data_IF_174655800232
#
_entry.id   IF_174655800232
#
_cell.length_a   1.000
_cell.length_b   1.000
_cell.length_c   1.000
_cell.angle_alpha   90.00
_cell.angle_beta   90.00
_cell.angle_gamma   90.00
#
_symmetry.space_group_name_H-M   'P 1'
#
loop_
_entity.id
_entity.type
_entity.pdbx_description
1 polymer ?
#
# COMPACT_ATOMS: atom_id res chain seq x y z
N UNK A 1 20.51 -44.60 -19.18
CA UNK A 1 19.90 -43.91 -18.54
C UNK A 1 19.74 -42.54 -17.63
N UNK A 2 21.48 -42.55 -17.02
CA UNK A 2 21.94 -41.48 -16.46
C UNK A 2 22.10 -40.05 -17.25
N UNK A 3 22.16 -39.68 -18.41
CA UNK A 3 22.21 -38.90 -19.16
C UNK A 3 20.63 -37.75 -18.50
N UNK A 4 19.19 -38.41 -18.96
CA UNK A 4 18.18 -38.22 -18.88
C UNK A 4 18.08 -37.22 -17.48
N UNK A 5 18.53 -38.49 -16.35
CA UNK A 5 18.17 -38.04 -15.21
C UNK A 5 19.08 -36.50 -14.71
N UNK A 6 20.17 -36.60 -15.70
CA UNK A 6 21.41 -35.22 -14.90
C UNK A 6 21.00 -33.95 -15.90
N UNK A 7 20.21 -34.54 -17.15
CA UNK A 7 19.07 -33.09 -17.78
C UNK A 7 18.14 -32.31 -16.92
N UNK A 8 16.96 -33.96 -16.67
CA UNK A 8 16.10 -32.96 -15.95
C UNK A 8 15.83 -32.30 -14.26
N UNK A 9 17.40 -32.88 -13.49
CA UNK A 9 17.90 -32.18 -12.45
C UNK A 9 18.67 -31.27 -12.78
N UNK A 10 19.45 -30.79 -13.67
CA UNK A 10 19.59 -29.69 -14.03
C UNK A 10 18.74 -28.64 -14.37
N UNK A 11 17.52 -28.96 -15.55
CA UNK A 11 16.06 -28.45 -15.46
C UNK A 11 15.50 -27.64 -14.43
N UNK A 12 15.53 -28.67 -13.28
CA UNK A 12 14.69 -28.34 -12.08
C UNK A 12 15.41 -27.41 -11.29
N UNK A 13 16.20 -27.18 -10.86
CA UNK A 13 17.50 -26.26 -10.75
C UNK A 13 17.51 -24.84 -11.59
N UNK A 14 17.13 -25.09 -12.46
CA UNK A 14 17.44 -23.68 -13.42
C UNK A 14 15.86 -23.03 -12.83
N UNK A 15 14.78 -23.59 -12.78
CA UNK A 15 13.12 -23.61 -13.01
C UNK A 15 13.34 -22.79 -11.30
N UNK A 16 13.86 -23.60 -10.75
CA UNK A 16 13.97 -23.45 -8.92
C UNK A 16 14.53 -21.84 -8.72
N UNK A 17 15.52 -21.76 -9.50
CA UNK A 17 16.24 -20.40 -9.52
C UNK A 17 15.69 -18.97 -10.30
N UNK A 18 14.70 -19.35 -11.27
CA UNK A 18 13.78 -18.86 -12.03
C UNK A 18 12.80 -17.79 -11.17
N UNK A 19 12.05 -19.03 -10.01
CA UNK A 19 11.41 -18.41 -9.41
C UNK A 19 11.81 -18.01 -8.41
N UNK A 20 12.64 -18.01 -7.59
CA UNK A 20 13.70 -17.49 -6.79
C UNK A 20 13.70 -15.71 -7.03
N UNK A 21 13.83 -15.78 -8.54
CA UNK A 21 14.75 -14.52 -8.72
C UNK A 21 13.34 -13.95 -9.38
N UNK A 22 12.55 -14.39 -9.73
CA UNK A 22 11.46 -13.37 -9.85
C UNK A 22 10.83 -12.73 -8.54
N UNK A 23 10.50 -13.99 -7.56
CA UNK A 23 9.87 -13.28 -6.51
C UNK A 23 10.37 -12.95 -5.69
N UNK A 24 12.28 -12.54 -5.46
CA UNK A 24 12.97 -11.47 -5.00
C UNK A 24 12.60 -10.16 -5.76
N UNK A 25 12.51 -10.21 -7.45
CA UNK A 25 12.07 -8.97 -7.68
C UNK A 25 10.47 -8.31 -7.36
N UNK A 26 9.92 -9.12 -7.23
CA UNK A 26 8.38 -8.73 -7.02
C UNK A 26 8.12 -8.66 -5.79
N UNK A 27 9.54 -8.66 -4.81
CA UNK A 27 9.59 -8.05 -3.38
C UNK A 27 10.11 -7.29 -3.53
N UNK A 28 11.52 -6.67 -4.03
CA UNK A 28 12.00 -5.70 -4.06
C UNK A 28 11.31 -4.73 -4.45
N UNK A 29 10.34 -4.99 -5.29
CA UNK A 29 9.38 -3.36 -6.10
C UNK A 29 8.38 -2.96 -5.37
N UNK A 30 8.34 -4.12 -4.67
CA UNK A 30 7.16 -4.18 -3.25
C UNK A 30 7.64 -2.73 -2.45
N UNK A 31 8.90 -3.20 -1.68
CA UNK A 31 9.27 -2.14 -0.78
C UNK A 31 10.08 -0.81 -1.45
N UNK A 32 10.74 -0.48 -2.79
CA UNK A 32 10.86 0.62 -2.96
C UNK A 32 9.81 1.37 -3.63
N UNK A 33 8.28 0.99 -4.13
CA UNK A 33 7.22 1.39 -4.44
C UNK A 33 6.42 2.15 -3.66
N UNK A 34 7.42 2.41 -2.37
CA UNK A 34 6.93 3.52 -1.43
C UNK A 34 6.89 5.14 -2.29
N UNK A 35 5.94 5.86 -2.32
CA UNK A 35 5.76 6.80 -3.62
C UNK A 35 6.55 7.54 -2.80
N UNK A 36 8.02 8.03 -3.16
CA UNK A 36 8.51 9.25 -3.18
C UNK A 36 8.57 9.17 -4.78
N UNK A 37 8.00 9.64 -5.55
CA UNK A 37 7.47 9.70 -6.71
C UNK A 37 6.62 11.33 -7.29
N UNK A 38 7.30 11.64 -7.09
CA UNK A 38 6.89 13.32 -8.04
C UNK A 38 5.99 14.39 -7.68
N UNK A 39 5.06 13.62 -6.55
CA UNK A 39 4.46 14.54 -5.08
C UNK A 39 5.34 14.64 -3.90
N UNK A 40 5.73 15.34 -3.29
CA UNK A 40 6.39 15.68 -2.05
C UNK A 40 6.13 15.28 -0.83
N UNK A 41 4.47 14.51 -1.19
CA UNK A 41 3.52 13.98 -0.01
C UNK A 41 3.03 12.52 0.12
N UNK A 42 3.02 12.52 1.34
CA UNK A 42 2.26 10.90 1.56
C UNK A 42 0.93 11.20 1.80
N UNK A 43 0.65 9.69 1.25
CA UNK A 43 -0.57 9.21 0.90
C UNK A 43 -1.52 8.55 2.03
N UNK A 44 -2.81 8.10 1.92
CA UNK A 44 -3.59 7.65 3.07
C UNK A 44 -2.86 6.64 3.44
N UNK A 45 -2.67 6.10 4.92
CA UNK A 45 -2.08 5.40 5.24
C UNK A 45 -0.31 5.01 5.65
N UNK A 46 0.02 6.25 4.47
CA UNK A 46 1.80 6.66 4.22
C UNK A 46 1.84 6.39 5.68
N UNK A 47 3.07 6.49 6.05
CA UNK A 47 3.77 6.86 7.56
C UNK A 47 4.50 7.86 7.82
N UNK A 48 3.96 8.77 8.73
CA UNK A 48 4.29 10.27 9.05
C UNK A 48 4.52 10.73 10.52
N UNK A 49 5.11 11.58 10.68
CA UNK A 49 5.38 12.18 12.07
C UNK A 49 5.24 13.50 12.52
N UNK A 50 5.05 14.53 10.87
CA UNK A 50 4.07 16.24 11.09
C UNK A 50 3.36 15.98 9.94
N UNK A 51 2.32 16.74 9.50
CA UNK A 51 1.05 16.76 9.04
C UNK A 51 2.00 17.44 7.66
N UNK A 52 2.46 18.46 7.57
CA UNK A 52 3.29 18.38 6.27
C UNK A 52 3.95 17.96 5.59
N UNK A 53 4.43 16.36 5.98
CA UNK A 53 4.21 14.98 5.35
C UNK A 53 3.25 14.67 4.51
N UNK A 54 1.73 14.61 4.83
CA UNK A 54 0.83 14.21 4.17
C UNK A 54 0.31 15.31 3.14
N UNK A 55 -0.45 15.17 2.00
CA UNK A 55 -0.86 15.48 1.01
C UNK A 55 -1.93 16.60 1.46
N UNK A 56 -2.11 17.37 0.78
CA UNK A 56 -3.73 18.49 0.92
C UNK A 56 -4.68 17.50 1.15
N UNK A 57 -5.59 18.49 1.88
CA UNK A 57 -6.73 18.05 2.80
C UNK A 57 -6.58 16.38 3.95
N UNK A 58 -5.31 15.87 4.44
CA UNK A 58 -5.52 14.98 5.19
C UNK A 58 -4.39 15.79 6.21
N UNK A 59 -4.25 14.79 7.34
CA UNK A 59 -3.68 15.37 8.53
C UNK A 59 -2.65 13.66 8.81
N UNK A 60 -1.56 13.75 9.79
CA UNK A 60 -0.79 12.59 10.36
C UNK A 60 -1.80 12.92 12.10
N UNK A 61 -1.89 11.23 11.73
CA UNK A 61 -2.83 10.79 12.83
C UNK A 61 -1.99 10.83 14.26
N UNK A 62 -1.66 11.31 14.94
CA UNK A 62 -0.80 11.61 16.15
C UNK A 62 -0.16 10.03 17.03
N UNK A 63 -1.25 8.98 17.37
CA UNK A 63 -1.04 7.65 17.19
C UNK A 63 -1.16 6.56 16.45
N UNK A 64 -1.10 6.67 15.19
CA UNK A 64 -1.40 6.01 14.34
C UNK A 64 -0.09 5.67 13.76
N UNK A 65 0.57 6.86 13.12
CA UNK A 65 1.68 7.69 12.90
C UNK A 65 1.33 7.66 11.12
N UNK A 66 0.33 7.34 10.94
CA UNK A 66 0.05 7.93 9.34
C UNK A 66 -1.13 9.06 8.79
N UNK A 67 -0.76 9.20 7.45
CA UNK A 67 -1.81 10.37 6.77
C UNK A 67 -3.38 9.43 6.59
N UNK A 68 -3.90 10.74 7.33
CA UNK A 68 -5.64 10.34 7.16
C UNK A 68 -6.07 11.26 6.73
N UNK A 69 -7.45 11.06 6.16
CA UNK A 69 -7.93 12.10 5.54
C UNK A 69 -9.09 13.14 6.52
N UNK A 70 -8.71 14.14 6.30
CA UNK A 70 -9.63 15.14 7.29
C UNK A 70 -11.03 15.36 6.16
N UNK A 71 -12.31 14.71 6.94
CA UNK A 71 -13.55 14.50 6.78
C UNK A 71 -14.09 16.17 7.48
N UNK A 72 -14.58 16.71 6.10
CA UNK A 72 -15.43 18.11 6.96
C UNK A 72 -17.04 17.60 7.85
N UNK A 73 -17.45 17.98 8.79
CA UNK A 73 -18.70 17.67 8.86
C UNK A 73 -19.87 17.64 7.87
N UNK A 74 -19.64 18.70 6.81
CA UNK A 74 -20.60 18.15 5.98
C UNK A 74 -20.53 17.35 4.85
N UNK A 75 -19.28 16.77 4.73
CA UNK A 75 -19.11 15.56 3.89
C UNK A 75 -19.20 14.45 4.98
N UNK A 76 -19.30 14.88 6.25
CA UNK A 76 -19.34 13.40 6.98
C UNK A 76 -20.85 12.90 7.05
N UNK A 77 -21.37 14.40 7.34
CA UNK A 77 -23.32 13.99 6.82
C UNK A 77 -23.51 13.48 5.54
N UNK A 78 -23.14 14.00 4.71
CA UNK A 78 -22.90 13.54 3.56
C UNK A 78 -22.66 12.15 2.81
N UNK A 79 -22.13 11.96 3.44
CA UNK A 79 -21.41 10.31 3.54
C UNK A 79 -22.29 9.10 4.21
N UNK A 80 -22.51 9.83 5.84
CA UNK A 80 -23.90 9.38 6.73
C UNK A 80 -24.63 8.87 5.95
N UNK A 81 -25.57 10.21 5.36
CA UNK A 81 -26.70 9.99 4.63
C UNK A 81 -26.88 8.76 3.55
N UNK A 82 -25.38 9.00 2.80
CA UNK A 82 -25.21 7.82 1.63
C UNK A 82 -25.20 6.12 2.23
N UNK A 83 -24.31 6.02 3.00
CA UNK A 83 -24.13 4.74 4.28
C UNK A 83 -25.51 4.78 4.56
N UNK A 84 -26.09 5.34 5.73
CA UNK A 84 -27.14 4.85 6.93
C UNK A 84 -28.49 5.14 6.20
N UNK A 85 -29.04 6.08 4.98
CA UNK A 85 -29.67 6.46 4.94
C UNK A 85 -30.67 6.95 5.74
N UNK A 86 -30.16 7.78 6.19
CA UNK A 86 -30.77 9.17 7.94
C UNK A 86 -30.22 9.93 7.43
N UNK A 87 -30.93 10.96 7.86
CA UNK A 87 -30.49 12.40 7.40
C UNK A 87 -30.49 12.79 9.29
N UNK A 88 -29.37 14.01 8.75
CA UNK A 88 -29.21 14.35 10.72
C UNK A 88 -28.66 14.30 11.54
N UNK A 89 -27.94 14.68 12.38
CA UNK A 89 -26.76 14.15 13.66
C UNK A 89 -27.85 13.21 14.84
N UNK A 90 -27.10 13.01 15.32
CA UNK A 90 -27.41 11.08 16.22
C UNK A 90 -27.36 11.99 17.27
N UNK A 91 -27.63 12.88 17.56
CA UNK A 91 -27.28 13.46 19.00
C UNK A 91 -28.40 14.84 19.29
#
# INVERSE_FOLDING_TARGET
MNFKYNVAEKMAKLMLYVFITLLSVTLIMAATMSPTDKSNCGRHGDPCVSASQCCSNMRCHSYAHRCQVIITEEELMAQREKILGRRGKDY
#
